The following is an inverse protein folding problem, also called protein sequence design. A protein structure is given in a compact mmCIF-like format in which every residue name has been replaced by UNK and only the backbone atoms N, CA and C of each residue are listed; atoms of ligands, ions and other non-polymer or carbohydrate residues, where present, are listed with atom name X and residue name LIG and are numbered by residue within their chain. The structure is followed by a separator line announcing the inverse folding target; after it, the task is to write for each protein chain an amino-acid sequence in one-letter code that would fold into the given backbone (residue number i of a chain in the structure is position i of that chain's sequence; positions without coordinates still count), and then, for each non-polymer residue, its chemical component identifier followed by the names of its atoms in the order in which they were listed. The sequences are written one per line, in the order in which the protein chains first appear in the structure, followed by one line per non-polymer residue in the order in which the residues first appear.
data_IF_599919860995
#
_entry.id   IF_599919860995
#
_cell.length_a   1.000
_cell.length_b   1.000
_cell.length_c   1.000
_cell.angle_alpha   90.00
_cell.angle_beta   90.00
_cell.angle_gamma   90.00
#
_symmetry.space_group_name_H-M   'P 1'
#
loop_
_entity.id
_entity.type
_entity.pdbx_description
1 polymer ?
#
# COMPACT_ATOMS: atom_id res chain seq x y z
N UNK A 1 -45.24 10.64 -5.79
CA UNK A 1 -43.29 11.22 -5.03
C UNK A 1 -43.24 12.82 -4.48
N UNK A 2 -42.88 12.87 -3.26
CA UNK A 2 -43.07 14.25 -3.16
C UNK A 2 -42.01 14.88 -3.78
N UNK A 3 -42.57 15.76 -4.49
CA UNK A 3 -41.16 16.85 -4.51
C UNK A 3 -40.81 18.22 -4.22
N UNK A 4 -40.85 17.80 -2.73
CA UNK A 4 -40.03 18.85 -1.58
C UNK A 4 -38.99 19.43 -1.73
N UNK A 5 -38.46 20.17 -2.45
CA UNK A 5 -36.98 20.75 -2.88
C UNK A 5 -36.92 21.42 -1.23
N UNK A 6 -36.22 20.92 -0.25
CA UNK A 6 -36.61 20.91 0.73
C UNK A 6 -35.44 21.74 1.35
N UNK A 7 -34.50 22.30 0.95
CA UNK A 7 -32.83 23.23 0.91
C UNK A 7 -33.29 24.19 -0.16
N UNK A 8 -33.14 25.65 0.22
CA UNK A 8 -33.28 26.46 -0.56
C UNK A 8 -31.43 27.78 -0.74
N UNK A 9 -30.84 27.87 -1.79
CA UNK A 9 -29.51 28.13 -1.74
C UNK A 9 -30.21 29.82 -2.05
N UNK A 10 -29.19 30.69 -1.65
CA UNK A 10 -28.94 31.89 -2.21
C UNK A 10 -28.36 31.85 -3.45
N UNK A 11 -28.56 32.28 -4.71
CA UNK A 11 -27.82 32.35 -6.08
C UNK A 11 -27.23 33.90 -6.11
N UNK A 12 -25.96 34.19 -7.04
CA UNK A 12 -25.69 35.72 -7.15
C UNK A 12 -25.75 35.79 -8.74
N UNK A 13 -26.60 37.13 -9.20
CA UNK A 13 -26.65 38.23 -8.39
C UNK A 13 -28.35 37.30 -8.20
N UNK A 14 -28.86 37.91 -6.78
CA UNK A 14 -30.19 37.54 -6.18
C UNK A 14 -31.36 37.86 -7.05
N UNK A 15 -31.32 39.24 -8.09
CA UNK A 15 -32.12 39.90 -8.50
C UNK A 15 -31.43 39.58 -9.89
N UNK A 16 -32.31 39.24 -10.90
CA UNK A 16 -31.77 39.45 -12.26
C UNK A 16 -33.01 40.87 -12.71
N UNK A 17 -32.60 41.20 -13.70
CA UNK A 17 -33.57 42.43 -14.24
C UNK A 17 -33.19 42.38 -15.43
N UNK A 18 -32.02 42.11 -16.35
CA UNK A 18 -32.13 41.47 -18.09
C UNK A 18 -32.07 40.18 -18.55
N UNK A 19 -32.47 39.68 -19.57
CA UNK A 19 -32.00 39.00 -20.25
C UNK A 19 -30.97 38.87 -20.10
N UNK A 20 -30.79 36.88 -20.25
CA UNK A 20 -29.56 36.26 -20.46
C UNK A 20 -28.40 36.65 -19.02
N UNK A 21 -28.91 37.10 -18.16
CA UNK A 21 -27.75 37.21 -16.95
C UNK A 21 -27.46 35.50 -16.21
N UNK A 22 -25.93 35.33 -16.05
CA UNK A 22 -25.58 34.14 -15.55
C UNK A 22 -26.13 34.45 -14.15
N UNK A 23 -26.36 33.39 -13.41
CA UNK A 23 -26.45 32.88 -11.88
C UNK A 23 -25.88 31.80 -11.17
N UNK A 24 -24.94 32.45 -10.44
CA UNK A 24 -24.35 31.14 -9.69
C UNK A 24 -24.44 31.00 -8.40
N UNK A 25 -24.08 29.79 -8.05
CA UNK A 25 -24.52 29.60 -6.44
C UNK A 25 -23.42 28.61 -6.31
N UNK A 26 -23.13 28.38 -4.73
CA UNK A 26 -22.38 27.32 -4.29
C UNK A 26 -22.97 26.35 -3.43
N UNK A 27 -23.15 25.25 -3.49
CA UNK A 27 -24.10 23.78 -2.66
C UNK A 27 -22.79 23.46 -1.87
N UNK A 28 -22.80 23.59 -0.20
CA UNK A 28 -22.02 22.95 0.36
C UNK A 28 -22.37 22.13 1.32
N UNK A 29 -21.66 21.15 1.78
CA UNK A 29 -22.21 19.93 2.85
C UNK A 29 -23.01 18.97 2.07
N UNK A 30 -22.95 18.97 0.86
CA UNK A 30 -23.22 18.07 0.21
C UNK A 30 -22.95 16.27 0.20
N UNK A 31 -23.75 15.13 0.71
CA UNK A 31 -23.04 13.99 0.91
C UNK A 31 -22.34 13.37 -0.22
N UNK A 32 -21.53 12.85 0.49
CA UNK A 32 -20.62 12.18 -0.86
C UNK A 32 -21.27 11.01 -1.91
N UNK A 33 -20.68 11.05 -2.92
CA UNK A 33 -22.00 9.96 -3.97
C UNK A 33 -23.22 9.93 -3.50
N UNK A 34 -23.78 10.48 -3.77
CA UNK A 34 -25.21 11.12 -3.60
C UNK A 34 -25.93 11.41 -4.93
N UNK A 35 -27.10 10.98 -5.34
CA UNK A 35 -27.89 12.26 -6.50
C UNK A 35 -28.18 12.99 -5.82
N UNK A 36 -28.22 14.32 -6.39
CA UNK A 36 -29.24 15.58 -5.58
C UNK A 36 -29.83 15.91 -7.34
N UNK A 37 -31.14 15.99 -7.05
CA UNK A 37 -31.97 16.55 -8.04
C UNK A 37 -32.44 18.38 -7.28
N UNK A 38 -31.52 18.89 -8.62
CA UNK A 38 -31.63 20.75 -8.48
C UNK A 38 -32.35 21.59 -9.38
N UNK A 39 -33.45 22.21 -9.19
CA UNK A 39 -33.88 23.52 -9.82
C UNK A 39 -33.83 24.61 -9.68
N UNK A 40 -34.31 26.03 -10.45
CA UNK A 40 -34.05 26.88 -10.11
C UNK A 40 -35.98 27.10 -9.82
N UNK A 41 -35.90 28.04 -9.11
CA UNK A 41 -37.00 28.98 -8.44
C UNK A 41 -37.01 30.93 -8.61
N UNK A 42 -37.70 30.93 -9.62
CA UNK A 42 -37.83 32.14 -9.69
C UNK A 42 -38.95 33.00 -9.14
N UNK A 43 -39.05 34.17 -8.94
CA UNK A 43 -40.11 34.83 -8.53
C UNK A 43 -40.46 36.14 -8.61
N UNK A 44 -41.59 36.62 -8.96
CA UNK A 44 -41.90 38.43 -8.96
C UNK A 44 -43.25 38.66 -8.51
N UNK A 45 -43.38 39.83 -8.97
CA UNK A 45 -45.03 39.82 -8.03
C UNK A 45 -46.42 39.06 -9.15
N UNK A 46 -45.88 38.82 -9.91
CA UNK A 46 -46.60 38.02 -10.68
C UNK A 46 -46.96 36.65 -10.15
N UNK A 47 -45.99 35.85 -9.53
CA UNK A 47 -45.81 34.30 -8.95
C UNK A 47 -44.52 33.87 -9.09
N UNK A 48 -44.42 32.34 -9.22
CA UNK A 48 -43.36 31.58 -9.05
C UNK A 48 -43.50 31.31 -10.50
N UNK A 49 -41.52 30.96 -11.08
CA UNK A 49 -41.56 30.36 -11.96
C UNK A 49 -40.62 29.14 -11.68
N UNK A 50 -40.73 27.76 -12.31
CA UNK A 50 -39.41 26.90 -12.20
C UNK A 50 -38.67 26.64 -13.15
N UNK A 51 -37.52 26.22 -13.12
CA UNK A 51 -37.02 25.64 -14.20
C UNK A 51 -37.03 24.47 -14.61
N UNK A 52 -36.92 23.45 -15.64
CA UNK A 52 -36.86 22.05 -15.76
C UNK A 52 -35.79 20.89 -14.53
N UNK A 53 -36.31 20.05 -14.02
CA UNK A 53 -35.58 19.43 -12.88
C UNK A 53 -34.38 19.24 -13.41
N UNK A 54 -33.47 18.90 -12.80
CA UNK A 54 -31.77 18.48 -12.91
C UNK A 54 -31.21 17.85 -12.32
N UNK A 55 -29.99 16.54 -12.31
CA UNK A 55 -29.65 16.52 -11.58
C UNK A 55 -28.04 15.92 -11.85
N UNK A 56 -27.30 15.89 -10.96
CA UNK A 56 -25.73 15.98 -10.35
C UNK A 56 -25.78 14.59 -9.40
N UNK A 57 -24.61 14.16 -9.81
CA UNK A 57 -23.70 12.83 -8.38
C UNK A 57 -22.88 13.77 -7.85
N UNK A 58 -22.63 13.38 -6.72
CA UNK A 58 -21.56 14.61 -5.99
C UNK A 58 -20.42 13.05 -5.97
N UNK A 59 -19.11 13.11 -5.98
CA UNK A 59 -17.70 11.95 -5.77
C UNK A 59 -18.29 11.22 -4.87
N UNK A 60 -17.59 9.94 -4.87
CA UNK A 60 -17.70 9.46 -3.63
C UNK A 60 -16.58 9.88 -2.92
N UNK A 61 -15.84 9.51 -1.50
CA UNK A 61 -14.69 9.47 -1.00
C UNK A 61 -13.54 9.23 -1.59
N UNK A 62 -11.88 9.22 -1.59
CA UNK A 62 -11.24 8.75 -1.95
C UNK A 62 -10.84 7.92 -1.16
N UNK A 63 -9.88 6.88 -1.81
CA UNK A 63 -9.83 5.41 -0.44
C UNK A 63 -9.13 5.49 0.79
N UNK A 64 -8.98 4.33 1.95
CA UNK A 64 -8.11 4.47 2.96
C UNK A 64 -7.19 3.34 3.32
N UNK A 65 -5.96 3.47 3.30
CA UNK A 65 -4.84 3.05 3.46
C UNK A 65 -4.63 2.55 4.62
N UNK A 66 -4.84 1.06 5.31
CA UNK A 66 -3.83 1.33 6.60
C UNK A 66 -2.75 0.04 6.33
N UNK A 67 -1.50 0.88 6.14
CA UNK A 67 -0.63 -0.40 5.94
C UNK A 67 -0.30 -1.50 7.14
N UNK A 68 0.11 -2.42 6.83
CA UNK A 68 0.52 -3.31 7.51
C UNK A 68 2.27 -3.74 7.87
N UNK A 69 2.47 -4.84 8.68
CA UNK A 69 4.21 -5.32 8.65
C UNK A 69 4.36 -5.82 7.57
N UNK A 70 5.70 -5.55 7.20
CA UNK A 70 6.07 -6.54 6.07
C UNK A 70 6.16 -8.11 6.44
N UNK A 71 6.38 -9.06 5.74
CA UNK A 71 6.33 -10.29 5.99
C UNK A 71 7.05 -10.63 4.88
N UNK A 72 8.31 -12.06 5.26
CA UNK A 72 9.07 -12.78 4.63
C UNK A 72 9.91 -12.12 4.04
N UNK A 73 10.52 -11.48 4.33
CA UNK A 73 11.84 -10.88 3.83
C UNK A 73 13.03 -11.79 3.95
N UNK A 74 13.17 -11.74 2.25
CA UNK A 74 14.33 -12.96 2.08
C UNK A 74 15.92 -11.61 1.46
N UNK A 75 16.87 -12.41 0.84
CA UNK A 75 17.75 -12.14 0.77
C UNK A 75 17.27 -10.93 -0.91
N UNK A 76 16.27 -11.55 -2.05
CA UNK A 76 16.33 -11.22 -3.10
C UNK A 76 14.34 -10.47 -3.10
N UNK A 77 14.00 -10.90 -2.02
CA UNK A 77 12.30 -10.86 -2.29
C UNK A 77 11.70 -10.52 -0.68
N UNK A 78 10.78 -9.56 -0.56
CA UNK A 78 9.59 -9.31 0.68
C UNK A 78 8.24 -9.07 0.35
N UNK A 79 7.46 -9.23 1.57
CA UNK A 79 6.03 -9.66 0.88
C UNK A 79 5.34 -8.03 1.67
N UNK A 80 4.96 -7.38 1.00
CA UNK A 80 3.98 -6.32 1.59
C UNK A 80 2.38 -6.25 1.31
N UNK A 81 2.01 -5.82 2.69
CA UNK A 81 0.74 -6.02 2.96
C UNK A 81 0.05 -4.60 3.52
N UNK A 82 -0.91 -4.48 3.34
CA UNK A 82 -2.21 -3.40 3.44
C UNK A 82 -3.54 -3.76 3.78
N UNK A 83 -4.38 -2.88 4.31
CA UNK A 83 -5.64 -3.07 4.26
C UNK A 83 -6.16 -1.87 3.83
N UNK A 84 -6.98 -1.77 3.06
CA UNK A 84 -7.29 -0.53 2.07
C UNK A 84 -9.34 -0.89 2.12
N UNK A 85 -9.65 0.43 2.19
CA UNK A 85 -10.86 0.75 2.13
C UNK A 85 -11.27 1.32 0.35
N UNK A 86 -12.17 0.81 -0.32
CA UNK A 86 -12.44 1.40 -1.29
C UNK A 86 -13.36 3.07 -1.32
N UNK A 87 -14.13 3.01 -0.27
CA UNK A 87 -15.37 3.85 0.07
C UNK A 87 -16.02 4.80 -1.17
N UNK A 88 -16.89 3.70 -1.48
CA UNK A 88 -17.98 4.14 -2.48
C UNK A 88 -17.97 4.12 -4.10
N UNK A 89 -16.57 3.67 -4.49
CA UNK A 89 -16.34 3.28 -5.58
C UNK A 89 -15.44 2.72 -5.94
N UNK A 90 -14.88 1.36 -7.37
CA UNK A 90 -14.14 0.53 -7.54
C UNK A 90 -12.62 1.30 -7.41
N UNK A 91 -11.75 1.01 -6.83
CA UNK A 91 -10.72 1.16 -6.40
C UNK A 91 -9.50 0.64 -6.74
N UNK A 92 -8.61 1.00 -7.88
CA UNK A 92 -7.43 0.68 -8.62
C UNK A 92 -6.30 0.64 -7.26
N UNK A 93 -5.71 -0.26 -7.61
CA UNK A 93 -4.25 -0.42 -6.41
C UNK A 93 -3.02 -0.73 -7.16
N UNK A 94 -2.20 -0.01 -7.03
CA UNK A 94 -0.29 0.07 -7.06
C UNK A 94 0.52 0.17 -5.88
N UNK A 95 1.80 -0.43 -5.91
CA UNK A 95 2.74 -0.30 -4.94
C UNK A 95 4.07 0.51 -6.05
N UNK A 96 4.24 1.14 -5.05
CA UNK A 96 5.79 1.96 -5.86
C UNK A 96 6.58 1.84 -5.21
N UNK A 97 7.71 1.40 -4.96
CA UNK A 97 8.80 1.10 -4.27
C UNK A 97 10.17 1.46 -4.70
N UNK A 98 11.32 1.42 -4.44
CA UNK A 98 13.17 1.62 -4.46
C UNK A 98 13.48 1.66 -3.36
N UNK A 99 15.37 2.04 -3.68
CA UNK A 99 16.16 2.18 -2.91
C UNK A 99 16.30 3.62 -2.12
N UNK A 100 15.25 4.31 -2.39
CA UNK A 100 14.92 5.94 -2.00
C UNK A 100 13.28 6.01 -2.06
N UNK A 101 13.24 7.26 -0.97
CA UNK A 101 11.88 7.73 -1.47
C UNK A 101 11.05 8.10 -2.31
N UNK A 102 12.31 7.97 -4.06
CA UNK A 102 12.04 8.36 -5.42
C UNK A 102 10.99 7.16 -5.28
N UNK A 103 11.36 5.73 -5.37
CA UNK A 103 10.72 4.76 -5.44
C UNK A 103 11.09 4.13 -7.08
N UNK A 104 10.65 4.61 -7.73
CA UNK A 104 11.34 4.06 -8.93
C UNK A 104 10.86 2.81 -9.40
N UNK A 105 10.20 2.13 -9.04
CA UNK A 105 9.39 0.88 -9.48
C UNK A 105 8.38 0.64 -9.07
N UNK A 106 7.66 0.09 -9.98
CA UNK A 106 5.86 -0.34 -9.36
C UNK A 106 5.52 -1.70 -9.61
N UNK A 107 4.73 -2.35 -8.55
CA UNK A 107 4.26 -3.56 -8.84
C UNK A 107 2.43 -3.50 -8.75
N UNK A 108 1.92 -4.33 -9.52
CA UNK A 108 0.54 -4.04 -9.57
C UNK A 108 0.39 -5.02 -8.50
N UNK A 109 -0.89 -4.99 -6.86
CA UNK A 109 -0.77 -6.12 -5.57
C UNK A 109 -1.76 -7.00 -6.11
N UNK A 110 -1.99 -7.79 -5.32
CA UNK A 110 -3.18 -8.83 -5.30
C UNK A 110 -3.69 -8.71 -4.02
N UNK A 111 -5.38 -8.13 -4.66
CA UNK A 111 -6.03 -7.81 -5.47
C UNK A 111 -5.43 -6.65 -6.33
N UNK A 112 -5.58 -6.80 -7.84
CA UNK A 112 -5.52 -5.24 -8.09
C UNK A 112 -6.28 -4.12 -8.28
N UNK A 113 -7.31 -4.39 -7.77
CA UNK A 113 -8.59 -3.75 -7.26
C UNK A 113 -9.79 -4.15 -6.79
N UNK A 114 -10.50 -2.90 -5.88
CA UNK A 114 -11.34 -3.07 -5.08
C UNK A 114 -12.95 -2.65 -5.16
N UNK A 115 -14.20 -3.54 -4.77
CA UNK A 115 -14.77 -3.46 -4.88
C UNK A 115 -15.76 -2.17 -3.75
N UNK A 116 -16.29 -0.96 -3.74
CA UNK A 116 -16.99 -0.97 -2.87
C UNK A 116 -17.30 -1.07 -1.79
N UNK A 117 -16.97 -1.31 -0.65
CA UNK A 117 -17.41 -1.92 0.55
C UNK A 117 -16.39 -2.18 2.00
N UNK A 118 -16.15 -3.10 2.34
CA UNK A 118 -15.00 -2.73 3.50
C UNK A 118 -13.77 -2.92 3.78
N UNK A 119 -13.11 -3.07 4.34
CA UNK A 119 -11.22 -2.94 4.57
C UNK A 119 -11.26 -4.30 4.11
N UNK A 120 -10.35 -4.40 2.89
CA UNK A 120 -10.07 -5.68 2.19
C UNK A 120 -8.48 -5.93 2.13
N UNK A 121 -7.96 -7.04 2.42
CA UNK A 121 -6.58 -7.08 2.47
C UNK A 121 -5.63 -7.36 0.62
N UNK A 122 -4.72 -6.51 1.47
CA UNK A 122 -3.53 -6.07 -0.14
C UNK A 122 -2.52 -6.98 0.34
N UNK A 123 -1.70 -7.68 -1.15
CA UNK A 123 -0.41 -7.74 -0.70
C UNK A 123 0.13 -7.59 -2.01
N UNK A 124 1.61 -7.47 -2.02
CA UNK A 124 2.41 -7.35 -2.92
C UNK A 124 3.99 -7.90 -2.67
N UNK A 125 4.07 -9.16 -3.38
CA UNK A 125 5.23 -9.42 -3.60
C UNK A 125 6.38 -9.00 -4.54
N UNK A 126 7.25 -8.50 -4.15
CA UNK A 126 8.67 -7.74 -4.34
C UNK A 126 9.85 -8.94 -4.57
N UNK A 127 9.83 -8.99 -5.89
CA UNK A 127 11.09 -10.00 -6.31
C UNK A 127 12.24 -9.02 -6.97
N UNK A 128 13.40 -9.59 -7.18
CA UNK A 128 14.37 -8.91 -7.90
C UNK A 128 15.30 -7.97 -7.20
N UNK A 129 14.98 -8.34 -5.87
CA UNK A 129 15.61 -7.25 -4.55
C UNK A 129 17.30 -7.36 -4.56
N UNK A 130 18.13 -6.37 -4.55
CA UNK A 130 19.49 -6.54 -4.03
C UNK A 130 19.47 -6.53 -2.20
N UNK A 131 20.66 -7.79 -1.97
CA UNK A 131 20.64 -8.05 -0.47
C UNK A 131 21.27 -7.03 -0.43
N UNK A 132 20.96 -7.28 1.50
CA UNK A 132 21.31 -6.17 2.39
C UNK A 132 21.32 -4.97 2.34
N UNK A 133 19.82 -4.38 1.44
CA UNK A 133 19.71 -2.88 0.84
C UNK A 133 17.77 -2.72 1.40
N UNK A 134 18.35 -1.57 1.63
CA UNK A 134 16.70 -1.23 2.55
C UNK A 134 15.97 -0.59 0.97
N UNK A 135 15.06 -0.51 1.34
CA UNK A 135 13.69 -0.25 0.40
C UNK A 135 12.60 0.51 1.07
N UNK A 136 12.31 1.51 0.34
CA UNK A 136 10.86 1.95 0.79
C UNK A 136 9.55 1.50 -0.26
N UNK A 137 8.44 1.51 0.30
CA UNK A 137 7.66 1.54 -0.25
C UNK A 137 6.54 2.76 0.24
N UNK A 138 5.21 2.33 -0.77
CA UNK A 138 4.24 2.88 -0.23
C UNK A 138 3.13 1.85 -1.19
N UNK A 139 1.54 2.02 -0.90
CA UNK A 139 0.29 1.28 -1.46
C UNK A 139 -0.10 3.11 -1.85
N UNK A 140 -0.37 2.70 -3.16
CA UNK A 140 -1.74 4.17 -4.02
C UNK A 140 -2.78 3.61 -4.52
N UNK A 141 -3.78 3.99 -3.95
CA UNK A 141 -5.11 3.25 -4.48
C UNK A 141 -6.44 4.36 -4.97
N UNK A 142 -6.46 4.49 -6.03
CA UNK A 142 -7.25 5.09 -7.23
C UNK A 142 -8.79 5.07 -7.69
N UNK A 143 -9.67 6.10 -6.72
CA UNK A 143 -10.96 5.52 -7.40
C UNK A 143 -11.38 7.00 -8.08
N UNK A 144 -13.21 7.21 -8.13
CA UNK A 144 -13.67 8.44 -9.44
C UNK A 144 -13.25 9.83 -7.24
N UNK A 145 -13.55 9.76 -6.36
CA UNK A 145 -13.39 10.42 -5.49
C UNK A 145 -12.01 11.05 -4.93
N UNK A 146 -10.59 10.20 -5.39
CA UNK A 146 -9.53 10.92 -5.60
C UNK A 146 -8.34 9.82 -5.06
N UNK A 147 -7.40 10.31 -5.13
CA UNK A 147 -5.88 9.04 -4.88
C UNK A 147 -5.78 9.39 -4.00
N UNK A 148 -5.54 8.23 -3.07
CA UNK A 148 -4.47 8.38 -1.49
C UNK A 148 -3.62 7.56 -1.65
N UNK A 149 -2.41 7.54 -0.72
CA UNK A 149 -1.35 7.24 -0.73
C UNK A 149 -1.14 6.79 0.79
N UNK A 150 -0.52 5.62 0.76
CA UNK A 150 -0.30 5.26 2.43
C UNK A 150 1.31 6.46 2.83
N UNK A 151 0.78 5.99 3.75
CA UNK A 151 2.61 6.85 4.77
C UNK A 151 3.86 5.94 3.45
N UNK A 152 5.06 6.45 3.82
CA UNK A 152 6.47 5.60 3.64
C UNK A 152 6.85 4.84 4.63
N UNK A 153 7.02 3.73 4.07
CA UNK A 153 7.57 2.42 5.36
C UNK A 153 8.49 1.92 4.30
N UNK A 154 9.49 1.20 5.43
CA UNK A 154 10.81 0.52 4.79
C UNK A 154 10.92 -0.81 5.36
N UNK A 155 12.00 -1.87 4.51
CA UNK A 155 12.03 -3.46 4.94
C UNK A 155 13.65 -3.32 4.33
N UNK A 156 14.79 -3.83 5.07
CA UNK A 156 15.85 -4.27 4.74
C UNK A 156 16.06 -5.67 4.05
N UNK A 157 16.66 -6.06 2.88
CA UNK A 157 16.78 -7.60 2.35
C UNK A 157 17.91 -8.16 3.29
N UNK A 158 17.64 -9.44 3.45
CA UNK A 158 18.72 -9.98 4.19
C UNK A 158 20.16 -10.23 3.51
N UNK A 159 21.46 -9.96 4.44
CA UNK A 159 22.71 -10.41 3.61
C UNK A 159 23.02 -11.52 2.34
N UNK A 160 23.47 -11.63 1.19
CA UNK A 160 23.80 -12.87 0.59
C UNK A 160 24.85 -13.73 1.74
N UNK A 161 24.05 -15.28 1.87
CA UNK A 161 24.82 -15.79 2.56
C UNK A 161 25.57 -16.36 1.81
N UNK A 162 27.37 -15.93 1.51
CA UNK A 162 28.51 -16.29 0.93
C UNK A 162 28.59 -17.41 1.48
N UNK A 163 28.36 -18.62 1.12
CA UNK A 163 28.59 -19.80 1.98
C UNK A 163 30.65 -20.20 1.14
N UNK A 164 31.09 -19.40 2.01
CA UNK A 164 32.72 -19.51 1.40
C UNK A 164 33.35 -20.81 2.00
N UNK A 165 32.56 -21.23 3.00
CA UNK A 165 33.53 -22.35 3.50
C UNK A 165 33.08 -23.64 2.50
N UNK A 166 32.46 -23.32 1.73
CA UNK A 166 32.27 -24.74 0.77
C UNK A 166 33.64 -24.84 -0.25
N UNK A 167 34.26 -23.64 -0.16
CA UNK A 167 35.61 -24.06 -1.05
C UNK A 167 36.61 -23.81 -0.04
N UNK A 168 36.49 -23.51 1.43
CA UNK A 168 37.68 -23.65 1.29
C UNK A 168 37.84 -25.10 3.03
N UNK A 169 38.09 -25.84 2.07
CA UNK A 169 38.76 -27.45 2.48
C UNK A 169 39.38 -26.88 3.54
N UNK A 170 38.76 -27.18 5.07
CA UNK A 170 40.20 -27.74 6.26
C UNK A 170 40.51 -28.79 6.33
N UNK A 171 41.90 -28.70 7.20
CA UNK A 171 42.06 -29.65 7.16
C UNK A 171 42.11 -30.10 8.58
N UNK A 172 42.08 -31.55 8.88
CA UNK A 172 42.24 -32.39 10.14
C UNK A 172 43.65 -32.82 10.31
N UNK A 173 44.43 -32.97 11.67
CA UNK A 173 45.72 -33.02 12.03
C UNK A 173 45.77 -33.06 13.07
N UNK A 174 46.41 -34.65 13.75
CA UNK A 174 47.25 -35.61 13.05
C UNK A 174 45.87 -36.39 12.68
N UNK A 175 45.26 -37.21 11.45
CA UNK A 175 44.66 -38.41 11.55
C UNK A 175 44.96 -39.41 10.86
N UNK A 176 45.00 -40.55 11.60
CA UNK A 176 44.02 -40.83 13.27
C UNK A 176 44.93 -39.75 13.79
N UNK A 177 43.93 -39.76 15.33
CA UNK A 177 44.49 -39.04 16.68
C UNK A 177 44.29 -39.75 17.59
N UNK A 178 45.14 -39.33 18.85
CA UNK A 178 44.68 -40.20 20.02
C UNK A 178 44.43 -38.94 20.88
N UNK A 179 43.85 -37.86 20.47
CA UNK A 179 42.97 -37.46 21.87
C UNK A 179 43.05 -35.25 20.84
N UNK A 180 43.56 -35.13 20.49
CA UNK A 180 43.64 -33.78 20.05
C UNK A 180 43.89 -33.66 18.64
N UNK A 181 42.60 -33.46 17.94
CA UNK A 181 42.66 -33.23 16.59
C UNK A 181 42.63 -31.52 16.35
N UNK A 182 43.73 -31.14 15.57
CA UNK A 182 43.82 -29.96 15.01
C UNK A 182 42.97 -29.42 13.96
N UNK A 183 42.62 -28.15 13.69
CA UNK A 183 41.17 -27.45 12.31
C UNK A 183 42.25 -26.57 12.04
N UNK A 184 42.31 -26.44 10.85
CA UNK A 184 43.49 -25.48 9.91
C UNK A 184 42.64 -25.04 8.71
N UNK A 185 42.64 -23.81 8.14
CA UNK A 185 42.04 -23.20 7.15
C UNK A 185 40.86 -22.40 7.02
N UNK A 186 40.24 -22.50 8.77
CA UNK A 186 39.01 -21.64 9.35
C UNK A 186 39.20 -19.81 8.87
N UNK A 187 38.46 -19.36 8.40
CA UNK A 187 38.42 -17.99 8.14
C UNK A 187 38.56 -16.97 9.68
N UNK A 188 39.48 -16.05 9.72
CA UNK A 188 39.48 -14.91 10.62
C UNK A 188 37.86 -14.36 10.88
N UNK A 189 37.92 -14.07 12.08
CA UNK A 189 36.58 -13.17 12.19
C UNK A 189 35.19 -13.51 11.81
N UNK A 190 34.72 -15.53 12.11
CA UNK A 190 33.49 -15.80 11.71
C UNK A 190 33.64 -16.59 13.20
N UNK A 191 32.23 -16.77 13.38
CA UNK A 191 31.64 -17.58 14.57
C UNK A 191 31.68 -19.10 13.91
N UNK A 192 31.84 -20.12 14.30
CA UNK A 192 31.86 -21.41 14.37
C UNK A 192 31.43 -21.93 14.75
N UNK A 193 30.66 -23.09 14.53
CA UNK A 193 30.05 -24.44 15.29
C UNK A 193 30.86 -25.63 14.55
N UNK A 194 31.34 -26.60 15.15
CA UNK A 194 31.88 -27.94 14.67
C UNK A 194 30.80 -28.73 15.29
N UNK A 195 30.35 -29.16 14.52
CA UNK A 195 29.28 -30.35 14.19
C UNK A 195 30.51 -31.52 14.32
N UNK A 196 30.57 -32.81 14.87
CA UNK A 196 30.82 -34.10 15.35
C UNK A 196 29.97 -35.13 15.33
N UNK A 197 30.27 -36.10 14.68
CA UNK A 197 29.02 -37.20 15.04
C UNK A 197 29.74 -38.64 14.71
N UNK A 198 29.52 -39.81 15.32
CA UNK A 198 29.95 -41.17 15.26
C UNK A 198 28.91 -41.70 14.32
N UNK A 199 29.65 -42.59 13.72
CA UNK A 199 28.31 -43.84 13.06
C UNK A 199 26.91 -44.23 13.40
N UNK A 200 27.29 -44.33 14.72
CA UNK A 200 25.99 -44.36 15.74
C UNK A 200 25.43 -43.06 16.26
N UNK A 201 25.41 -42.00 15.60
CA UNK A 201 24.86 -40.83 15.52
C UNK A 201 24.83 -40.02 16.64
N UNK A 202 25.95 -40.22 18.00
CA UNK A 202 26.54 -39.47 18.86
C UNK A 202 27.24 -38.00 18.79
N UNK A 203 26.65 -36.98 19.24
CA UNK A 203 27.10 -35.87 19.10
C UNK A 203 27.67 -35.21 20.31
N UNK A 204 29.17 -35.25 19.82
CA UNK A 204 30.21 -34.97 20.93
C UNK A 204 30.29 -33.13 21.15
N UNK A 205 30.21 -32.58 21.98
CA UNK A 205 30.01 -31.30 22.08
C UNK A 205 28.75 -30.15 21.66
N UNK A 206 27.99 -29.49 22.33
CA UNK A 206 27.71 -27.91 22.12
C UNK A 206 28.38 -27.05 22.99
N UNK A 207 28.91 -26.49 22.31
CA UNK A 207 29.70 -25.75 23.58
C UNK A 207 28.40 -24.10 23.45
N UNK A 208 28.53 -23.74 24.80
CA UNK A 208 27.52 -22.61 24.87
C UNK A 208 27.73 -20.87 24.54
#
# INVERSE_FOLDING_TARGET
MSSAYGSVMPVTPAMVVQNNVSIAGSLNNLTPNTLYHVRFRGYNSNGFGYSPDTTFTTLPFAPVINLLPVSIVTELSAIVHADILAQGSSTVLQIEYGTTSAYGSTLIPSPNALSSGSFEPVTGILLGLQSNTTYHYRFKAVNLGGTTYSADATFTTKPTFIDEFAQAGFSLFPNPCSGIINLTGLQPNTDFVLSVYTISGFTLFEEK
#
